data_IF_069936859389
#
_entry.id   IF_069936859389
#
_cell.length_a   1.000
_cell.length_b   1.000
_cell.length_c   1.000
_cell.angle_alpha   90.00
_cell.angle_beta   90.00
_cell.angle_gamma   90.00
#
_symmetry.space_group_name_H-M   'P 1'
#
loop_
_entity.id
_entity.type
_entity.pdbx_description
1 polymer ?
#
# COMPACT_ATOMS: atom_id res chain seq x y z
N UNK A 1 -9.74 20.95 -54.13
CA UNK A 1 -8.37 21.62 -54.11
C UNK A 1 -8.58 21.97 -52.64
N UNK A 2 -8.49 21.84 -51.59
CA UNK A 2 -7.45 22.19 -49.88
C UNK A 2 -8.12 23.72 -49.71
N UNK A 3 -9.31 24.05 -49.03
CA UNK A 3 -8.82 25.33 -48.22
C UNK A 3 -8.16 24.98 -46.60
N UNK A 4 -7.01 25.09 -47.10
CA UNK A 4 -6.14 25.33 -45.81
C UNK A 4 -6.79 26.03 -44.15
N UNK A 5 -6.96 25.25 -43.34
CA UNK A 5 -7.49 25.98 -42.30
C UNK A 5 -5.92 25.99 -41.42
N UNK A 6 -5.32 27.02 -41.46
CA UNK A 6 -4.48 27.69 -40.60
C UNK A 6 -4.97 27.73 -39.19
N UNK A 7 -5.07 26.89 -38.15
CA UNK A 7 -4.88 26.89 -36.71
C UNK A 7 -3.76 27.49 -36.48
N UNK A 8 -4.18 29.31 -36.09
CA UNK A 8 -3.18 29.85 -35.32
C UNK A 8 -3.20 29.42 -33.84
N UNK A 9 -2.73 28.67 -33.37
CA UNK A 9 -1.84 27.60 -32.18
C UNK A 9 -1.42 29.47 -31.56
N UNK A 10 -2.32 29.90 -30.85
CA UNK A 10 -1.86 30.89 -30.18
C UNK A 10 -1.24 30.15 -28.88
N UNK A 11 0.23 30.75 -29.18
CA UNK A 11 1.23 30.37 -28.30
C UNK A 11 1.16 31.59 -26.76
N UNK A 12 0.33 30.61 -26.03
CA UNK A 12 0.71 30.45 -24.58
C UNK A 12 1.54 30.92 -24.04
N UNK A 13 2.58 31.49 -23.59
CA UNK A 13 3.65 31.06 -22.61
C UNK A 13 3.47 30.23 -21.25
N UNK A 14 3.24 29.27 -21.90
CA UNK A 14 2.05 28.49 -20.70
C UNK A 14 3.17 27.57 -19.87
N UNK A 15 3.38 28.01 -19.15
CA UNK A 15 4.70 26.33 -18.77
C UNK A 15 4.29 25.04 -18.39
N UNK A 16 3.06 24.98 -18.92
CA UNK A 16 2.06 22.97 -19.52
C UNK A 16 2.03 23.19 -20.72
N UNK A 17 2.15 21.74 -21.02
CA UNK A 17 2.10 21.13 -22.22
C UNK A 17 0.23 20.81 -22.26
N UNK A 18 -0.19 21.19 -23.64
CA UNK A 18 -1.82 20.85 -23.64
C UNK A 18 -1.77 18.94 -23.91
N UNK A 19 -2.92 18.39 -22.97
CA UNK A 19 -3.07 16.91 -22.92
C UNK A 19 -4.30 17.10 -23.92
N UNK A 20 -4.53 15.80 -24.92
CA UNK A 20 -5.15 15.27 -25.76
C UNK A 20 -5.75 14.40 -25.40
N UNK A 21 -6.91 13.55 -25.58
CA UNK A 21 -7.65 12.40 -25.76
C UNK A 21 -8.43 11.82 -26.96
N UNK A 22 -7.89 10.63 -27.06
CA UNK A 22 -8.37 9.84 -28.80
C UNK A 22 -9.93 9.82 -28.76
N UNK A 23 -10.91 10.03 -29.53
CA UNK A 23 -11.94 9.71 -29.95
C UNK A 23 -11.82 8.51 -31.03
N UNK A 24 -11.82 7.79 -30.81
CA UNK A 24 -12.43 6.89 -31.86
C UNK A 24 -13.85 6.39 -32.42
N UNK A 25 -14.09 6.44 -33.64
CA UNK A 25 -15.06 5.90 -34.40
C UNK A 25 -15.25 5.56 -35.49
N UNK A 26 -15.41 4.10 -35.60
CA UNK A 26 -14.51 3.39 -36.91
C UNK A 26 -13.22 3.42 -37.11
N UNK A 27 -12.88 3.49 -38.16
CA UNK A 27 -11.30 4.16 -38.57
C UNK A 27 -10.99 5.45 -38.75
N UNK A 28 -11.83 6.18 -38.06
CA UNK A 28 -11.39 7.65 -37.41
C UNK A 28 -11.07 8.01 -36.16
N UNK A 29 -10.14 9.11 -35.84
CA UNK A 29 -9.22 8.87 -34.56
C UNK A 29 -9.44 10.73 -34.66
N UNK A 30 -9.82 11.21 -33.66
CA UNK A 30 -9.99 12.54 -33.15
C UNK A 30 -9.61 13.08 -31.79
N UNK A 31 -8.52 13.70 -32.09
CA UNK A 31 -7.84 14.19 -30.73
C UNK A 31 -8.49 15.68 -30.34
N UNK A 32 -8.95 15.62 -29.42
CA UNK A 32 -9.59 16.36 -28.25
C UNK A 32 -8.69 17.18 -27.12
N UNK A 33 -9.04 18.36 -27.13
CA UNK A 33 -7.67 18.92 -25.45
C UNK A 33 -8.73 18.70 -24.71
N UNK A 34 -7.83 18.38 -23.29
CA UNK A 34 -8.69 17.97 -22.20
C UNK A 34 -7.65 18.37 -21.57
N UNK A 35 -8.25 18.95 -20.22
CA UNK A 35 -7.53 19.61 -18.96
C UNK A 35 -7.06 18.34 -17.88
N UNK A 36 -5.73 18.10 -18.12
CA UNK A 36 -5.05 16.85 -17.32
C UNK A 36 -4.38 17.58 -16.68
N UNK A 37 -4.57 17.10 -14.84
CA UNK A 37 -4.44 17.63 -13.50
C UNK A 37 -4.05 16.50 -12.30
N UNK A 38 -2.47 16.45 -12.23
CA UNK A 38 -2.60 15.56 -10.58
C UNK A 38 -3.48 15.25 -10.06
N UNK A 39 -3.86 13.94 -8.74
CA UNK A 39 -4.31 14.50 -7.42
C UNK A 39 -3.89 15.68 -6.48
N UNK A 40 -4.54 15.82 -6.08
CA UNK A 40 -3.65 16.68 -4.93
C UNK A 40 -3.49 16.01 -3.93
N UNK A 41 -2.11 16.48 -2.93
CA UNK A 41 -1.73 15.25 -1.99
C UNK A 41 -2.91 15.83 -0.59
N UNK A 42 -3.01 14.38 -0.23
CA UNK A 42 -3.93 13.79 0.69
C UNK A 42 -3.85 14.33 2.37
N UNK A 43 -2.50 14.93 2.32
CA UNK A 43 -2.09 14.70 3.60
C UNK A 43 -0.67 16.36 3.50
N UNK A 44 -0.31 17.13 4.01
CA UNK A 44 0.35 18.30 4.16
C UNK A 44 0.73 18.54 5.78
N UNK A 45 1.75 18.63 6.19
CA UNK A 45 2.38 18.79 7.32
C UNK A 45 3.22 19.91 7.40
N UNK A 46 3.21 20.58 8.38
CA UNK A 46 4.28 21.51 8.73
C UNK A 46 4.47 21.12 10.55
N UNK A 47 6.11 21.40 10.32
CA UNK A 47 6.44 21.80 12.10
C UNK A 47 7.56 23.14 12.32
N UNK A 48 7.78 23.70 12.95
CA UNK A 48 8.99 24.94 12.77
C UNK A 48 10.02 24.24 13.60
N UNK A 49 11.05 25.01 13.17
CA UNK A 49 12.78 24.62 13.23
C UNK A 49 12.99 26.36 13.61
N UNK A 50 14.24 26.62 14.09
CA UNK A 50 15.23 27.46 13.92
C UNK A 50 15.14 27.99 12.44
N UNK A 51 14.70 29.16 12.73
CA UNK A 51 14.40 30.29 11.41
C UNK A 51 13.98 29.63 10.16
N UNK A 52 12.95 28.66 10.53
CA UNK A 52 12.15 27.56 9.13
C UNK A 52 10.93 27.22 9.91
N UNK A 53 10.82 26.02 8.42
CA UNK A 53 10.04 24.93 9.29
C UNK A 53 9.89 24.04 8.18
N UNK A 54 9.85 22.44 8.44
CA UNK A 54 10.20 21.33 8.22
C UNK A 54 8.94 21.43 7.68
N UNK A 55 8.51 20.77 6.36
CA UNK A 55 7.81 20.35 5.14
C UNK A 55 7.43 19.12 4.65
N UNK A 56 6.44 18.21 5.12
CA UNK A 56 6.05 17.13 4.49
C UNK A 56 4.78 16.49 3.72
N UNK A 57 4.66 16.36 2.87
CA UNK A 57 3.29 15.98 2.44
C UNK A 57 3.50 14.34 1.77
N UNK A 58 2.22 14.13 1.64
CA UNK A 58 1.73 12.70 0.67
C UNK A 58 2.37 12.73 -0.79
N UNK A 59 2.84 11.50 -0.97
CA UNK A 59 3.05 11.53 -2.92
C UNK A 59 1.31 11.99 -3.44
N UNK A 60 1.90 11.97 -4.29
CA UNK A 60 0.04 12.14 -5.57
C UNK A 60 0.33 11.01 -6.77
N UNK A 61 -0.63 10.95 -7.10
CA UNK A 61 -0.77 10.15 -8.16
C UNK A 61 -0.87 10.83 -9.77
N UNK A 62 0.45 10.38 -10.39
CA UNK A 62 0.74 10.94 -11.59
C UNK A 62 1.64 12.32 -11.40
N UNK A 63 1.73 12.78 -10.30
CA UNK A 63 2.58 13.65 -9.78
C UNK A 63 4.23 13.73 -10.31
N UNK A 64 4.92 14.26 -10.64
CA UNK A 64 6.30 14.43 -11.17
C UNK A 64 6.82 15.69 -10.38
N UNK A 65 6.27 16.93 -9.65
CA UNK A 65 6.98 17.58 -8.97
C UNK A 65 5.91 18.29 -8.09
N UNK A 66 6.57 19.21 -7.22
CA UNK A 66 5.53 19.74 -6.00
C UNK A 66 5.84 21.70 -6.37
N UNK A 67 4.84 22.10 -6.21
CA UNK A 67 5.50 23.54 -5.80
C UNK A 67 4.64 23.85 -4.03
N UNK A 68 5.78 24.48 -3.66
CA UNK A 68 5.13 25.37 -2.52
C UNK A 68 4.90 26.51 -2.76
N UNK A 69 3.87 27.25 -2.54
CA UNK A 69 2.94 28.64 -2.32
C UNK A 69 3.46 28.90 -0.80
N UNK A 70 4.00 30.04 -0.31
CA UNK A 70 3.61 30.91 0.81
C UNK A 70 3.90 32.53 0.42
N UNK A 71 2.77 33.09 1.59
CA UNK A 71 3.13 34.74 1.43
C UNK A 71 3.88 34.91 2.68
N UNK A 72 5.16 36.04 2.51
CA UNK A 72 5.73 36.49 3.93
C UNK A 72 5.98 38.10 3.90
N UNK A 73 5.95 38.67 4.82
CA UNK A 73 6.53 40.09 4.90
C UNK A 73 7.32 40.25 4.85
N UNK A 74 8.01 41.30 3.90
CA UNK A 74 9.44 41.66 3.73
C UNK A 74 9.54 42.30 4.81
N UNK A 75 10.91 42.98 4.89
CA UNK A 75 11.70 44.28 5.95
C UNK A 75 10.86 44.85 5.74
N UNK A 76 10.11 45.85 4.31
CA UNK A 76 9.20 46.84 4.25
C UNK A 76 7.47 47.18 4.75
N UNK A 77 7.49 45.22 5.35
CA UNK A 77 6.22 45.68 5.57
C UNK A 77 5.07 45.10 4.22
N UNK A 78 5.12 45.05 3.17
CA UNK A 78 5.15 44.42 1.82
C UNK A 78 4.63 42.86 1.78
N UNK A 79 3.34 42.57 1.63
CA UNK A 79 3.04 41.58 1.60
C UNK A 79 3.59 40.64 0.22
N UNK A 80 4.07 39.72 0.14
CA UNK A 80 4.78 38.88 -1.35
C UNK A 80 4.25 37.19 -1.11
N UNK A 81 4.27 36.99 -2.22
CA UNK A 81 4.10 35.23 -2.38
C UNK A 81 5.26 35.02 -2.84
N UNK A 82 5.97 33.55 -2.93
CA UNK A 82 7.02 33.01 -3.17
C UNK A 82 6.18 31.09 -3.80
N UNK A 83 6.95 31.08 -4.39
CA UNK A 83 6.89 29.44 -4.90
C UNK A 83 7.95 29.19 -5.36
N UNK A 84 8.19 27.51 -4.51
CA UNK A 84 9.25 26.89 -4.63
C UNK A 84 8.91 25.63 -5.53
N UNK A 85 9.51 25.07 -6.29
CA UNK A 85 9.39 23.76 -6.70
C UNK A 85 10.06 22.75 -6.68
N UNK A 86 9.59 21.82 -6.18
CA UNK A 86 10.31 20.46 -5.44
C UNK A 86 10.21 18.87 -5.77
N UNK A 87 10.49 18.42 -6.03
CA UNK A 87 10.68 17.03 -6.75
C UNK A 87 10.84 16.05 -5.27
N UNK A 88 10.44 15.96 -4.11
CA UNK A 88 10.40 15.32 -2.81
C UNK A 88 9.24 15.75 -2.51
N UNK A 89 8.94 14.68 -1.26
CA UNK A 89 7.78 14.80 -0.93
C UNK A 89 8.17 15.60 0.82
N UNK A 90 9.14 16.37 0.82
CA UNK A 90 9.27 16.90 1.79
C UNK A 90 10.68 17.60 1.58
N UNK A 91 10.29 19.19 2.13
CA UNK A 91 11.34 20.41 2.27
C UNK A 91 11.39 21.40 3.87
N UNK A 92 12.69 21.69 3.77
CA UNK A 92 12.91 22.73 4.55
C UNK A 92 13.13 24.29 4.51
N UNK A 93 11.60 24.83 4.69
CA UNK A 93 11.44 26.07 4.32
C UNK A 93 12.30 27.05 4.87
N UNK A 94 12.69 28.14 4.41
CA UNK A 94 13.46 29.38 4.98
C UNK A 94 12.83 30.62 4.57
N UNK A 95 11.59 31.32 5.11
CA UNK A 95 11.03 32.13 4.46
C UNK A 95 11.83 33.38 4.43
N UNK A 96 11.93 33.86 3.22
CA UNK A 96 12.69 35.30 3.10
C UNK A 96 12.49 36.61 3.60
N UNK A 97 11.09 36.19 5.29
CA UNK A 97 10.90 37.31 5.83
C UNK A 97 9.74 36.67 6.55
N UNK A 98 8.85 37.01 7.10
CA UNK A 98 7.90 36.83 8.37
C UNK A 98 6.39 36.05 7.90
N UNK A 99 6.48 35.08 7.64
CA UNK A 99 5.61 34.17 7.08
C UNK A 99 3.83 34.78 7.01
N UNK A 100 3.22 34.72 6.22
CA UNK A 100 1.52 35.65 6.73
C UNK A 100 0.86 34.65 5.95
N UNK A 101 -0.41 33.54 6.82
CA UNK A 101 -1.13 32.57 6.46
C UNK A 101 -0.10 31.41 6.43
N UNK A 102 -1.11 30.20 5.62
CA UNK A 102 -0.79 28.98 5.95
C UNK A 102 0.98 29.00 4.09
N UNK A 103 1.49 27.91 4.66
CA UNK A 103 1.59 27.64 3.94
C UNK A 103 1.13 26.42 3.06
N UNK A 104 1.25 26.52 1.19
CA UNK A 104 0.29 25.33 0.38
C UNK A 104 1.12 24.58 -0.17
N UNK A 105 0.30 23.53 -0.52
CA UNK A 105 1.49 22.81 -1.37
C UNK A 105 0.64 22.25 -2.96
N UNK A 106 1.07 22.20 -3.78
CA UNK A 106 0.18 21.46 -4.65
C UNK A 106 1.05 20.51 -5.49
N UNK A 107 0.39 19.53 -6.26
CA UNK A 107 0.88 18.42 -6.68
C UNK A 107 0.95 18.74 -8.64
N UNK A 108 1.91 18.37 -9.41
CA UNK A 108 1.96 19.33 -10.81
C UNK A 108 2.91 18.35 -11.76
N UNK A 109 2.47 17.88 -13.26
CA UNK A 109 3.35 17.73 -13.95
C UNK A 109 3.28 18.37 -14.92
N UNK A 110 3.75 18.08 -16.11
CA UNK A 110 3.92 18.96 -17.61
C UNK A 110 2.45 19.35 -17.86
N UNK A 111 1.26 18.93 -17.70
CA UNK A 111 0.34 18.98 -18.42
C UNK A 111 -0.49 20.03 -17.39
N UNK A 112 -0.07 20.52 -16.11
CA UNK A 112 -0.66 21.22 -14.94
C UNK A 112 -0.83 20.20 -13.44
N UNK A 113 -1.43 21.45 -13.05
CA UNK A 113 -1.43 21.35 -11.28
C UNK A 113 -2.83 21.39 -10.71
N UNK A 114 -2.68 20.49 -9.77
CA UNK A 114 -3.97 20.40 -8.83
C UNK A 114 -4.25 21.66 -8.12
N UNK A 115 -4.89 21.47 -6.92
CA UNK A 115 -6.07 22.87 -6.85
C UNK A 115 -4.41 22.53 -5.07
N UNK A 116 -4.25 23.54 -4.77
CA UNK A 116 -3.64 23.71 -3.40
C UNK A 116 -4.39 23.17 -1.80
N UNK A 117 -3.66 22.10 -1.45
CA UNK A 117 -3.18 21.79 0.01
C UNK A 117 -3.13 22.58 0.86
N UNK A 118 -3.68 22.64 2.26
CA UNK A 118 -3.16 23.83 2.74
C UNK A 118 -2.45 22.70 4.51
N UNK A 119 -1.09 23.46 4.61
CA UNK A 119 -0.46 22.85 5.77
C UNK A 119 -1.00 22.48 7.14
N UNK A 120 -1.07 21.63 7.38
CA UNK A 120 -1.69 21.81 9.07
C UNK A 120 -0.29 21.31 9.85
N UNK A 121 -0.49 22.17 11.21
CA UNK A 121 0.66 21.65 12.18
C UNK A 121 0.81 20.38 13.22
N UNK A 122 2.13 19.59 13.18
CA UNK A 122 1.98 18.71 14.15
C UNK A 122 3.44 18.80 14.61
N UNK A 123 3.28 18.72 15.73
CA UNK A 123 4.32 17.97 16.62
C UNK A 123 5.58 17.36 15.76
N UNK A 124 6.92 17.23 16.24
CA UNK A 124 7.75 16.40 15.96
C UNK A 124 7.91 15.55 16.95
N UNK A 125 8.11 13.93 16.36
CA UNK A 125 8.04 12.94 17.34
C UNK A 125 8.75 12.01 16.79
N UNK A 126 9.30 11.19 17.60
CA UNK A 126 10.36 10.03 16.83
C UNK A 126 9.15 8.92 15.73
N UNK A 127 9.53 8.88 14.46
CA UNK A 127 9.26 7.89 13.37
C UNK A 127 9.31 6.59 14.10
N UNK A 128 8.18 5.56 14.23
CA UNK A 128 8.00 4.70 14.77
C UNK A 128 6.57 4.13 14.45
N UNK A 129 6.50 2.81 13.62
CA UNK A 129 5.72 1.60 13.76
C UNK A 129 5.32 0.92 14.93
N UNK A 130 4.40 1.62 15.68
CA UNK A 130 4.42 0.91 16.81
C UNK A 130 2.96 -0.23 16.39
N UNK A 131 2.44 -0.19 15.83
CA UNK A 131 1.47 -1.45 15.73
C UNK A 131 1.26 -1.57 14.10
N UNK A 132 1.07 -2.54 13.61
CA UNK A 132 0.75 -3.04 12.10
C UNK A 132 -0.15 -4.60 11.95
N UNK A 133 -0.82 -4.63 11.87
CA UNK A 133 -1.65 -6.09 11.68
C UNK A 133 -2.69 -6.31 11.09
N UNK A 134 -3.36 -7.49 10.37
CA UNK A 134 -4.11 -7.78 9.91
C UNK A 134 -4.84 -8.88 10.21
N UNK A 135 -6.28 -8.97 10.13
CA UNK A 135 -7.22 -10.26 10.10
C UNK A 135 -8.07 -10.53 8.68
N UNK A 136 -8.54 -11.45 8.40
CA UNK A 136 -9.21 -11.79 8.10
C UNK A 136 -10.51 -11.41 8.43
N UNK A 137 -11.31 -10.43 7.70
CA UNK A 137 -12.71 -10.17 7.79
C UNK A 137 -14.05 -10.95 7.48
N UNK A 138 -13.75 -11.21 6.32
CA UNK A 138 -14.86 -12.25 5.54
C UNK A 138 -13.75 -13.41 4.55
N UNK A 139 -14.11 -14.34 3.90
CA UNK A 139 -13.40 -15.24 3.16
C UNK A 139 -12.33 -14.60 1.70
N UNK A 140 -13.32 -13.27 1.75
CA UNK A 140 -12.18 -12.46 0.47
C UNK A 140 -12.15 -11.32 0.77
N UNK A 141 -11.94 -10.80 2.24
CA UNK A 141 -11.60 -9.65 2.76
C UNK A 141 -10.58 -9.69 3.86
N UNK A 142 -9.23 -9.44 3.82
CA UNK A 142 -8.45 -8.54 4.88
C UNK A 142 -8.49 -7.75 5.34
N UNK A 143 -8.79 -6.49 6.79
CA UNK A 143 -8.74 -5.77 7.39
C UNK A 143 -7.56 -5.74 8.02
N UNK A 144 -6.32 -4.73 7.23
CA UNK A 144 -5.54 -4.55 7.76
C UNK A 144 -5.43 -2.87 8.94
N UNK A 145 -4.55 -2.88 10.01
CA UNK A 145 -5.04 -2.13 10.77
C UNK A 145 -3.46 -1.25 11.16
N UNK A 146 -3.05 -0.07 11.56
CA UNK A 146 -1.66 0.07 11.85
C UNK A 146 -1.81 1.46 12.54
N UNK A 147 -1.12 1.51 13.70
CA UNK A 147 -0.87 2.30 14.60
C UNK A 147 0.74 3.45 14.52
N UNK A 148 1.02 4.51 13.99
CA UNK A 148 2.14 5.54 13.82
C UNK A 148 2.39 6.09 14.57
N UNK A 149 3.87 6.76 15.39
CA UNK A 149 4.03 8.06 15.45
C UNK A 149 5.05 8.67 14.93
N UNK A 150 5.45 9.80 14.39
CA UNK A 150 5.97 10.73 14.02
C UNK A 150 5.91 10.63 12.30
N UNK A 151 4.82 10.00 11.99
CA UNK A 151 4.82 9.79 10.56
C UNK A 151 3.68 11.16 9.99
N UNK A 152 4.15 11.67 8.61
CA UNK A 152 3.82 12.32 8.44
C UNK A 152 2.68 12.46 6.98
N UNK A 153 2.71 10.94 6.72
CA UNK A 153 2.01 10.37 6.03
C UNK A 153 2.06 8.20 6.05
N UNK A 154 1.02 7.82 5.57
CA UNK A 154 1.74 6.02 5.53
C UNK A 154 1.10 5.56 4.40
N UNK A 155 1.52 4.88 3.54
CA UNK A 155 1.59 4.29 2.04
C UNK A 155 1.37 2.54 2.42
N UNK A 156 0.87 2.07 1.60
CA UNK A 156 0.10 0.67 1.72
C UNK A 156 0.31 0.33 0.18
N UNK A 157 1.27 -0.91 0.39
CA UNK A 157 1.81 -1.35 -1.13
C UNK A 157 1.33 -3.05 -0.96
N UNK A 158 0.85 -3.07 -1.94
CA UNK A 158 0.24 -4.79 -2.17
C UNK A 158 1.16 -5.43 -3.10
N UNK A 159 1.83 -6.75 -2.63
CA UNK A 159 2.56 -7.32 -3.61
C UNK A 159 1.71 -8.93 -3.75
N UNK A 160 1.74 -9.57 -4.88
CA UNK A 160 1.17 -11.08 -4.95
C UNK A 160 2.49 -11.48 -5.98
N UNK A 161 2.99 -12.89 -5.22
CA UNK A 161 3.82 -13.30 -6.04
C UNK A 161 5.23 -12.96 -6.33
N UNK A 162 5.53 -11.74 -5.31
CA UNK A 162 6.50 -10.86 -5.37
C UNK A 162 6.69 -9.52 -6.16
N UNK A 163 5.23 -9.54 -7.10
CA UNK A 163 4.92 -8.64 -7.57
C UNK A 163 4.30 -7.66 -7.17
N UNK A 164 4.29 -5.52 -7.56
CA UNK A 164 3.65 -5.14 -6.55
C UNK A 164 2.28 -4.98 -7.91
N UNK A 165 1.01 -5.02 -6.98
CA UNK A 165 0.10 -4.68 -8.05
C UNK A 165 -0.83 -3.73 -7.50
N UNK A 166 -0.40 -2.72 -6.59
CA UNK A 166 -0.63 -1.41 -6.89
C UNK A 166 -0.16 -0.55 -5.08
N UNK A 167 -0.06 0.56 -4.91
CA UNK A 167 -0.03 1.51 -3.72
C UNK A 167 -0.86 2.77 -3.57
N UNK A 168 -1.33 2.63 -2.40
CA UNK A 168 -2.09 3.73 -1.89
C UNK A 168 -1.23 4.11 -1.19
N UNK A 169 -1.29 5.46 -1.29
CA UNK A 169 -0.43 7.14 -0.73
C UNK A 169 -1.10 7.32 -0.16
N UNK A 170 -1.03 8.55 1.15
CA UNK A 170 -1.37 9.40 1.94
C UNK A 170 -2.80 9.30 2.73
N UNK A 171 -2.18 7.53 3.37
CA UNK A 171 -3.30 7.27 4.53
C UNK A 171 -2.77 7.85 5.62
N UNK A 172 -3.80 8.13 6.19
CA UNK A 172 -3.64 8.89 8.12
C UNK A 172 -2.53 8.11 8.79
N UNK A 173 -1.85 9.03 9.01
CA UNK A 173 -0.28 8.81 9.43
C UNK A 173 -0.37 7.98 10.71
N UNK A 174 -1.50 8.70 11.99
CA UNK A 174 -1.50 8.17 13.36
C UNK A 174 -1.52 6.69 13.35
N UNK A 175 -3.11 6.19 12.39
CA UNK A 175 -3.64 5.28 12.69
C UNK A 175 -5.11 5.18 11.26
N UNK A 176 -5.33 3.95 11.16
CA UNK A 176 -6.36 3.68 10.22
C UNK A 176 -6.47 2.27 9.96
N UNK A 177 -7.20 1.78 9.52
CA UNK A 177 -7.28 0.36 8.73
C UNK A 177 -7.82 0.53 7.47
N UNK A 178 -7.57 -0.35 6.45
CA UNK A 178 -7.60 -0.75 5.17
C UNK A 178 -8.15 -2.06 4.60
N UNK A 179 -9.52 -1.81 3.85
CA UNK A 179 -9.56 -3.62 3.33
C UNK A 179 -8.73 -3.96 2.06
N UNK A 180 -8.78 -5.00 2.13
CA UNK A 180 -8.01 -5.34 0.98
C UNK A 180 -8.41 -7.30 0.96
N UNK A 181 -8.99 -6.92 -0.79
CA UNK A 181 -9.56 -7.96 -1.22
C UNK A 181 -8.36 -9.37 -1.13
N UNK A 182 -8.56 -10.74 -1.60
CA UNK A 182 -7.74 -11.63 -1.37
C UNK A 182 -8.79 -12.61 -1.54
N UNK A 183 -8.26 -13.08 -2.50
CA UNK A 183 -9.10 -14.59 -3.83
C UNK A 183 -8.80 -15.88 -2.90
N UNK A 184 -9.72 -17.01 -2.85
CA UNK A 184 -9.28 -17.89 -2.81
C UNK A 184 -8.29 -18.66 -3.72
N UNK A 185 -7.00 -19.03 -2.76
CA UNK A 185 -5.65 -19.61 -3.69
C UNK A 185 -4.75 -18.32 -3.57
N UNK A 186 -5.12 -17.13 -3.34
CA UNK A 186 -4.12 -16.13 -3.12
C UNK A 186 -3.05 -16.16 -2.21
N UNK A 187 -1.90 -15.19 -2.39
CA UNK A 187 -1.02 -15.30 -1.23
C UNK A 187 -0.74 -13.48 -1.39
N UNK A 188 -0.60 -12.50 -0.73
CA UNK A 188 -0.83 -11.29 -1.17
C UNK A 188 0.35 -10.87 0.47
N UNK A 189 1.63 -10.49 0.05
CA UNK A 189 2.62 -9.42 0.67
C UNK A 189 2.11 -8.16 1.12
N UNK A 190 1.48 -7.38 2.05
CA UNK A 190 1.40 -6.51 2.64
C UNK A 190 1.97 -5.30 3.09
N UNK A 191 2.80 -4.44 2.75
CA UNK A 191 3.72 -3.47 3.01
C UNK A 191 3.07 -2.06 3.46
N UNK A 192 3.12 -2.20 4.70
CA UNK A 192 3.06 -0.65 5.23
C UNK A 192 4.06 0.46 5.61
N UNK A 193 4.49 1.40 4.65
CA UNK A 193 5.40 2.51 5.15
C UNK A 193 4.93 3.92 5.72
N UNK A 194 4.95 4.24 7.00
CA UNK A 194 5.88 5.42 7.43
C UNK A 194 6.40 6.29 7.07
N UNK A 195 6.23 7.36 6.30
CA UNK A 195 7.40 8.54 6.27
C UNK A 195 6.78 9.75 7.15
N UNK A 196 8.77 9.97 7.74
CA UNK A 196 8.68 11.46 8.67
C UNK A 196 8.65 12.54 8.51
N UNK A 197 8.83 13.38 8.69
CA UNK A 197 9.16 14.94 7.95
C UNK A 197 10.54 15.12 7.36
N UNK A 198 11.32 14.11 7.86
CA UNK A 198 12.88 14.32 7.13
C UNK A 198 13.32 13.31 6.22
N UNK A 199 11.92 12.82 5.42
CA UNK A 199 11.94 11.73 4.61
C UNK A 199 11.89 10.12 5.39
N UNK A 200 12.16 10.24 6.53
CA UNK A 200 12.84 9.20 7.23
C UNK A 200 11.66 7.75 7.14
N UNK A 201 12.21 6.32 6.41
CA UNK A 201 10.90 5.28 6.48
C UNK A 201 11.07 4.36 7.24
N UNK A 202 9.76 3.90 8.20
CA UNK A 202 9.76 2.44 8.37
C UNK A 202 8.79 1.95 8.44
N UNK A 203 9.42 0.72 7.79
CA UNK A 203 8.23 -0.26 7.32
C UNK A 203 8.14 -1.24 7.58
N UNK A 204 6.68 -2.34 7.96
CA UNK A 204 6.39 -3.49 8.15
C UNK A 204 6.19 -4.39 7.20
N UNK A 205 5.85 -5.41 7.36
CA UNK A 205 5.29 -6.49 5.92
C UNK A 205 4.39 -7.53 7.27
N UNK A 206 3.07 -7.45 6.00
CA UNK A 206 2.19 -8.47 6.81
C UNK A 206 1.56 -9.58 5.78
N UNK A 207 1.73 -10.89 5.93
CA UNK A 207 1.48 -11.86 4.31
C UNK A 207 0.05 -12.22 5.06
N UNK A 208 -1.02 -12.37 4.41
CA UNK A 208 -2.02 -12.36 4.10
C UNK A 208 -2.53 -14.00 2.82
N UNK A 209 -2.98 -14.48 3.49
CA UNK A 209 -3.66 -15.58 2.12
C UNK A 209 -5.37 -15.73 2.36
N UNK A 210 -5.54 -15.89 0.69
CA UNK A 210 -6.71 -16.27 0.85
C UNK A 210 -7.11 -17.63 1.49
N UNK A 211 -8.40 -18.01 1.60
CA UNK A 211 -8.79 -19.70 1.86
C UNK A 211 -8.82 -20.23 0.77
N UNK A 212 -7.55 -21.43 1.08
CA UNK A 212 -7.51 -22.33 -0.14
C UNK A 212 -8.66 -22.96 0.14
N UNK A 213 -8.94 -23.81 -1.27
CA UNK A 213 -10.01 -24.46 -1.68
C UNK A 213 -9.41 -24.95 -2.79
N UNK A 214 -9.18 -26.44 -2.40
CA UNK A 214 -8.59 -27.26 -3.62
C UNK A 214 -10.27 -28.04 -4.41
N UNK A 215 -10.30 -27.55 -5.17
CA UNK A 215 -11.62 -28.01 -5.95
C UNK A 215 -10.88 -29.35 -7.14
N UNK A 216 -9.60 -29.28 -6.97
CA UNK A 216 -9.06 -30.83 -7.61
C UNK A 216 -9.34 -32.22 -6.95
N UNK A 217 -9.34 -31.63 -5.56
CA UNK A 217 -9.37 -32.88 -5.00
C UNK A 217 -10.79 -33.74 -4.71
N UNK A 218 -10.70 -34.67 -5.70
CA UNK A 218 -11.80 -36.12 -4.97
C UNK A 218 -11.04 -36.74 -3.90
N UNK A 219 -11.72 -36.91 -3.09
CA UNK A 219 -11.22 -37.81 -1.88
C UNK A 219 -10.56 -38.92 -2.36
N UNK A 220 -9.42 -39.54 -2.21
CA UNK A 220 -8.85 -40.54 -2.86
C UNK A 220 -9.36 -41.60 -3.09
N UNK A 221 -9.00 -42.78 -2.96
CA UNK A 221 -9.71 -44.15 -2.21
C UNK A 221 -8.64 -44.50 -1.15
N UNK A 222 -9.87 -44.96 -0.18
CA UNK A 222 -8.34 -45.59 0.61
C UNK A 222 -7.92 -46.96 0.37
N UNK A 223 -6.50 -47.08 0.81
CA UNK A 223 -6.00 -48.46 0.22
C UNK A 223 -5.83 -49.48 1.36
N UNK A 224 -5.83 -50.33 1.80
CA UNK A 224 -5.61 -51.46 2.55
C UNK A 224 -4.73 -51.72 2.47
N UNK A 225 -3.60 -51.21 1.88
CA UNK A 225 -2.15 -52.24 1.84
C UNK A 225 -1.60 -51.14 2.50
N UNK A 226 -1.28 -49.46 3.05
CA UNK A 226 -0.51 -48.73 3.83
C UNK A 226 -1.45 -48.28 5.24
N UNK A 227 -1.03 -48.04 5.77
CA UNK A 227 -1.62 -46.67 6.63
C UNK A 227 -1.86 -45.35 5.75
N UNK A 228 -3.02 -44.88 6.10
CA UNK A 228 -3.14 -43.52 5.57
C UNK A 228 -4.36 -43.04 6.62
N UNK A 229 -3.63 -42.49 7.93
CA UNK A 229 -4.68 -42.10 9.05
C UNK A 229 -4.77 -40.82 9.10
N UNK A 230 -4.76 -39.99 8.02
CA UNK A 230 -5.49 -38.91 7.53
C UNK A 230 -5.77 -38.52 6.64
N UNK A 231 -5.85 -39.79 6.09
CA UNK A 231 -6.79 -39.68 4.88
C UNK A 231 -8.35 -39.46 5.35
N UNK A 232 -9.27 -39.39 6.01
CA UNK A 232 -10.21 -38.36 6.74
C UNK A 232 -10.58 -37.68 7.30
N UNK A 233 -8.99 -36.83 7.11
CA UNK A 233 -8.80 -35.33 7.81
C UNK A 233 -8.89 -34.29 7.05
N UNK A 234 -8.59 -34.61 5.75
CA UNK A 234 -8.80 -33.87 4.39
C UNK A 234 -7.35 -33.15 4.47
N UNK A 235 -6.23 -32.90 5.12
CA UNK A 235 -5.13 -31.94 5.00
C UNK A 235 -4.83 -31.80 3.63
N UNK A 236 -4.26 -31.07 3.03
CA UNK A 236 -3.23 -30.86 2.16
C UNK A 236 -1.81 -31.10 2.20
N UNK A 237 -1.51 -32.23 2.11
CA UNK A 237 0.20 -32.31 2.93
C UNK A 237 0.98 -32.46 2.10
N UNK A 238 1.83 -31.64 2.31
CA UNK A 238 3.14 -31.47 1.44
C UNK A 238 4.03 -32.91 1.28
N UNK A 239 3.83 -33.55 0.04
CA UNK A 239 4.29 -35.31 0.50
C UNK A 239 6.30 -35.03 0.85
N UNK A 240 6.96 -33.96 0.25
CA UNK A 240 8.02 -33.67 0.78
C UNK A 240 8.42 -33.30 2.20
N UNK A 241 7.41 -33.00 2.74
CA UNK A 241 7.30 -32.43 4.16
C UNK A 241 7.32 -33.29 5.58
N UNK A 242 6.98 -34.62 4.96
CA UNK A 242 6.54 -35.73 6.21
C UNK A 242 8.23 -35.91 6.47
N UNK A 243 7.51 -35.92 8.23
CA UNK A 243 8.92 -36.55 8.68
C UNK A 243 8.11 -37.80 9.95
N UNK A 244 8.81 -38.82 9.82
CA UNK A 244 8.26 -39.70 11.08
C UNK A 244 9.72 -39.99 11.75
N UNK A 245 9.25 -39.61 13.44
CA UNK A 245 10.02 -40.61 14.09
C UNK A 245 9.38 -41.52 15.19
N UNK A 246 10.04 -41.93 16.23
CA UNK A 246 9.52 -43.34 16.72
C UNK A 246 8.17 -42.61 17.99
N UNK A 247 8.16 -41.41 18.11
CA UNK A 247 7.16 -41.18 18.71
C UNK A 247 6.00 -40.37 18.20
N UNK A 248 6.31 -39.72 16.68
CA UNK A 248 5.32 -38.76 16.48
C UNK A 248 5.76 -38.71 14.70
N UNK A 249 4.54 -38.16 14.32
CA UNK A 249 4.85 -37.83 12.71
C UNK A 249 4.31 -36.40 12.63
N UNK A 250 5.30 -35.59 11.77
CA UNK A 250 5.31 -34.16 11.47
C UNK A 250 5.46 -33.81 10.00
N UNK A 251 4.18 -33.44 9.78
CA UNK A 251 3.65 -32.69 8.27
C UNK A 251 3.37 -31.35 7.88
N UNK A 252 3.98 -31.11 7.25
CA UNK A 252 3.26 -29.22 6.52
C UNK A 252 2.51 -29.89 5.77
N UNK A 253 1.61 -28.86 5.75
CA UNK A 253 0.17 -28.77 4.77
C UNK A 253 0.90 -27.29 3.93
N UNK A 254 -0.25 -27.33 2.84
CA UNK A 254 -0.17 -26.24 1.97
C UNK A 254 -0.71 -24.67 2.54
N UNK A 255 -1.56 -24.92 3.53
CA UNK A 255 -1.92 -23.85 4.81
C UNK A 255 -1.28 -23.31 5.42
N UNK A 256 0.50 -23.59 5.42
CA UNK A 256 1.64 -23.25 6.09
C UNK A 256 1.52 -23.46 7.17
N UNK A 257 0.98 -24.73 7.90
CA UNK A 257 0.75 -25.19 8.92
C UNK A 257 1.92 -26.55 9.55
N UNK A 258 2.25 -26.61 10.52
CA UNK A 258 3.63 -27.54 11.01
C UNK A 258 2.50 -28.47 12.00
N UNK A 259 2.07 -29.74 11.89
CA UNK A 259 1.07 -30.74 12.36
C UNK A 259 2.00 -31.67 13.22
N UNK A 260 1.98 -31.40 14.25
CA UNK A 260 2.53 -32.58 15.25
C UNK A 260 1.70 -33.55 16.13
N UNK A 261 1.55 -35.19 15.31
CA UNK A 261 0.76 -35.51 16.07
C UNK A 261 1.87 -37.30 16.71
N UNK A 262 1.62 -37.40 17.95
CA UNK A 262 2.34 -38.25 19.02
C UNK A 262 1.31 -39.40 18.43
N UNK A 263 2.01 -40.27 19.11
CA UNK A 263 1.96 -41.70 18.43
C UNK A 263 2.49 -42.68 19.33
N UNK A 264 1.51 -43.89 20.19
CA UNK A 264 2.20 -44.89 21.01
C UNK A 264 2.86 -45.87 20.24
N UNK A 265 2.42 -46.38 19.12
CA UNK A 265 3.44 -47.46 18.48
C UNK A 265 3.31 -47.17 17.18
N UNK A 266 4.18 -47.65 15.77
CA UNK A 266 4.09 -47.36 14.54
C UNK A 266 2.84 -47.14 13.78
N UNK A 267 1.37 -47.95 14.19
CA UNK A 267 0.19 -48.24 13.88
C UNK A 267 -0.84 -47.11 15.02
N UNK A 268 -0.59 -46.45 16.59
CA UNK A 268 -1.54 -46.33 17.16
C UNK A 268 -1.48 -44.43 17.20
N UNK A 269 -1.79 -43.67 16.20
CA UNK A 269 -2.05 -42.47 16.19
C UNK A 269 -2.63 -41.85 17.57
N UNK A 270 -2.49 -40.67 17.97
CA UNK A 270 -3.54 -39.70 18.28
C UNK A 270 -4.51 -39.19 17.19
N UNK A 271 -5.99 -39.36 17.88
CA UNK A 271 -6.82 -38.72 16.72
C UNK A 271 -6.48 -36.92 16.43
N UNK A 272 -6.27 -36.36 17.67
CA UNK A 272 -6.07 -35.18 17.23
C UNK A 272 -4.44 -34.70 17.49
N UNK A 273 -4.03 -33.46 16.81
CA UNK A 273 -3.12 -32.89 16.46
C UNK A 273 -1.88 -32.79 17.90
N UNK A 274 -1.23 -33.42 18.58
CA UNK A 274 -0.57 -33.04 19.86
C UNK A 274 -0.27 -31.85 19.70
N UNK A 275 0.17 -30.96 18.85
CA UNK A 275 0.37 -29.44 18.60
C UNK A 275 0.13 -29.11 17.38
N UNK A 276 -0.22 -27.66 17.12
CA UNK A 276 0.20 -27.25 15.58
C UNK A 276 0.46 -25.87 15.60
N UNK A 277 1.71 -26.02 14.97
CA UNK A 277 2.25 -24.55 14.64
C UNK A 277 2.03 -23.94 13.49
N UNK A 278 1.65 -23.03 13.19
CA UNK A 278 1.87 -21.86 12.49
C UNK A 278 3.06 -21.32 12.08
N UNK A 279 3.58 -21.83 10.79
CA UNK A 279 5.28 -21.85 10.45
C UNK A 279 5.41 -20.15 10.14
N UNK A 280 6.07 -19.12 10.29
CA UNK A 280 5.96 -17.95 10.10
C UNK A 280 4.67 -17.10 9.18
N UNK A 281 3.61 -17.07 10.27
CA UNK A 281 2.39 -17.31 9.63
C UNK A 281 1.97 -16.22 9.12
N UNK A 282 1.72 -16.41 8.38
CA UNK A 282 0.55 -15.41 7.14
C UNK A 282 -0.74 -15.24 8.02
N UNK A 283 -1.61 -14.27 8.22
CA UNK A 283 -2.91 -14.24 8.67
C UNK A 283 -4.02 -15.07 7.58
N UNK A 284 -4.94 -15.89 8.24
CA UNK A 284 -5.46 -16.72 7.66
C UNK A 284 -7.03 -16.87 8.70
N UNK A 285 -8.32 -17.09 7.42
CA UNK A 285 -9.63 -17.39 8.33
C UNK A 285 -9.64 -18.39 8.52
N UNK A 286 -11.09 -18.26 10.02
CA UNK A 286 -11.79 -19.74 10.28
C UNK A 286 -12.53 -20.56 9.16
N UNK A 287 -11.92 -21.94 8.99
CA UNK A 287 -12.53 -22.55 7.87
C UNK A 287 -14.21 -23.00 8.55
N UNK A 288 -14.86 -22.96 7.47
CA UNK A 288 -16.52 -23.52 7.31
C UNK A 288 -16.38 -24.57 6.62
N UNK A 289 -16.58 -25.85 7.08
CA UNK A 289 -16.53 -26.90 5.67
C UNK A 289 -18.22 -26.80 4.74
N UNK A 290 -18.16 -26.98 4.05
CA UNK A 290 -19.72 -27.44 3.28
C UNK A 290 -19.25 -28.63 2.75
#
# INVERSE_FOLDING_TARGET
MDNWFSADVYKCNCEFEQAYAPIVVSDITIFIPIELKPEQSSQFWQTSIDGGYNLAWSPADQAQYYEIVYQYKSASGQLLTDTIKVNATNYILKPKGSLSGAIQVRSCHKYGCSGFKYSQTQVPTRLELNAFTGKLVSPQVAQIAWNASGATYVSVTEKENGRVLFTTNGLSPRSGTKNINIYPGQHKSITLTAVGFGGQRVSRTVNIAGNFVDLSRQKGTKHTKYLQPFYEKNYSIVERSVLYTDSSVYFATQDFKLYRFDKSTLNNYQTEPTWVLNTDGLIAAFFKVV
#
